data_IF_546590374836
#
_entry.id   IF_546590374836
#
_cell.length_a   1.000
_cell.length_b   1.000
_cell.length_c   1.000
_cell.angle_alpha   90.00
_cell.angle_beta   90.00
_cell.angle_gamma   90.00
#
_symmetry.space_group_name_H-M   'P 1'
#
loop_
_entity.id
_entity.type
_entity.pdbx_description
1 polymer ?
#
# COMPACT_ATOMS: atom_id res chain seq x y z
N UNK A 1 -0.30 -13.61 18.62
CA UNK A 1 0.09 -13.82 17.23
C UNK A 1 -0.84 -13.96 15.74
N UNK A 2 -1.79 -14.16 16.23
CA UNK A 2 -3.02 -14.33 14.68
C UNK A 2 -2.99 -12.83 14.30
N UNK A 3 -2.86 -11.81 14.56
CA UNK A 3 -2.94 -10.39 14.06
C UNK A 3 -2.26 -9.94 13.82
N UNK A 4 -1.02 -10.37 14.03
CA UNK A 4 0.55 -9.73 13.71
C UNK A 4 0.69 -10.65 11.89
N UNK A 5 0.32 -11.81 11.88
CA UNK A 5 -0.12 -12.48 10.82
C UNK A 5 -1.09 -11.78 9.50
N UNK A 6 -2.13 -11.80 9.88
CA UNK A 6 -2.94 -11.16 9.48
C UNK A 6 -2.71 -9.57 8.75
N UNK A 7 -2.06 -9.04 9.57
CA UNK A 7 -1.77 -7.52 8.61
C UNK A 7 -0.24 -8.29 7.99
N UNK A 8 0.77 -8.68 8.29
CA UNK A 8 1.37 -9.00 7.25
C UNK A 8 0.98 -9.62 5.82
N UNK A 9 -0.28 -10.35 5.71
CA UNK A 9 -0.51 -10.91 4.41
C UNK A 9 -0.89 -9.62 3.87
N UNK A 10 -2.13 -8.84 4.42
CA UNK A 10 -2.05 -7.62 3.37
C UNK A 10 -1.08 -6.56 3.15
N UNK A 11 -0.47 -6.55 4.08
CA UNK A 11 1.05 -5.80 3.45
C UNK A 11 1.93 -6.63 2.21
N UNK A 12 1.88 -7.97 2.13
CA UNK A 12 2.79 -8.68 1.65
C UNK A 12 2.09 -8.38 0.36
N UNK A 13 0.69 -8.97 0.39
CA UNK A 13 0.03 -8.57 -0.84
C UNK A 13 -0.04 -7.36 -1.90
N UNK A 14 -0.02 -6.15 -1.06
CA UNK A 14 -0.55 -4.82 -1.45
C UNK A 14 1.17 -4.73 -1.99
N UNK A 15 2.41 -5.38 -1.50
CA UNK A 15 3.73 -4.77 -2.23
C UNK A 15 3.39 -5.64 -3.39
N UNK A 16 3.16 -7.00 -3.88
CA UNK A 16 3.36 -7.65 -5.08
C UNK A 16 2.40 -7.10 -5.69
N UNK A 17 0.95 -6.69 -5.52
CA UNK A 17 0.08 -6.16 -6.27
C UNK A 17 0.55 -4.99 -7.04
N UNK A 18 1.68 -4.04 -6.55
CA UNK A 18 2.57 -3.18 -6.65
C UNK A 18 3.76 -3.59 -7.85
N UNK A 19 4.02 -4.70 -8.10
CA UNK A 19 4.94 -4.94 -9.21
C UNK A 19 4.45 -4.41 -10.43
N UNK A 20 3.56 -4.69 -11.09
CA UNK A 20 3.36 -4.31 -12.72
C UNK A 20 3.60 -2.51 -12.59
N UNK A 21 2.73 -1.83 -11.36
CA UNK A 21 3.07 -0.44 -11.57
C UNK A 21 4.77 0.16 -11.99
N UNK A 22 5.71 -0.85 -11.14
CA UNK A 22 7.13 -0.87 -11.26
C UNK A 22 7.93 -1.05 -12.53
N UNK A 23 6.89 -2.42 -12.99
CA UNK A 23 7.37 -2.81 -14.31
C UNK A 23 7.31 -1.46 -15.72
N UNK A 24 5.87 -0.94 -15.50
CA UNK A 24 5.60 0.39 -16.50
C UNK A 24 6.23 1.32 -16.16
N UNK A 25 6.87 1.68 -15.25
CA UNK A 25 7.33 2.68 -14.84
C UNK A 25 8.59 2.68 -15.41
N UNK A 26 9.56 2.12 -14.78
CA UNK A 26 10.78 1.45 -15.28
C UNK A 26 10.91 0.87 -16.92
N UNK A 27 10.63 -0.30 -16.93
CA UNK A 27 11.04 -0.96 -17.90
C UNK A 27 10.39 -0.49 -18.96
N UNK A 28 9.29 -0.51 -19.45
CA UNK A 28 8.08 0.20 -19.91
C UNK A 28 7.70 2.21 -20.07
N UNK A 29 8.26 2.89 -19.66
CA UNK A 29 7.65 4.14 -19.79
C UNK A 29 7.13 4.53 -20.93
N UNK A 30 6.02 5.41 -20.84
CA UNK A 30 5.35 6.07 -21.81
C UNK A 30 6.07 7.26 -22.40
N UNK A 31 6.93 7.14 -23.71
CA UNK A 31 7.40 8.26 -24.37
C UNK A 31 8.00 8.25 -24.95
N UNK A 32 8.16 7.72 -26.67
CA UNK A 32 8.95 7.48 -27.61
C UNK A 32 8.89 6.07 -27.76
N UNK A 33 8.58 5.57 -29.06
CA UNK A 33 8.11 4.62 -29.65
C UNK A 33 7.78 3.42 -28.82
N UNK A 34 6.81 3.26 -27.53
CA UNK A 34 6.73 2.98 -26.60
C UNK A 34 5.67 1.85 -27.18
N UNK A 35 6.31 0.68 -28.02
CA UNK A 35 5.48 -0.85 -28.71
C UNK A 35 6.52 -1.59 -28.05
N UNK A 36 7.38 -1.37 -26.58
CA UNK A 36 8.32 -2.49 -25.90
C UNK A 36 7.42 -3.42 -25.56
N UNK A 37 7.77 -4.66 -25.81
CA UNK A 37 7.59 -5.82 -25.42
C UNK A 37 8.81 -6.32 -24.04
N UNK A 38 8.14 -7.34 -22.86
CA UNK A 38 8.51 -7.35 -21.64
C UNK A 38 8.40 -8.60 -21.33
N UNK A 39 9.27 -9.47 -21.31
CA UNK A 39 8.99 -10.91 -20.80
C UNK A 39 8.15 -11.54 -21.64
N UNK A 40 8.38 -10.80 -23.19
CA UNK A 40 7.47 -11.48 -24.66
C UNK A 40 6.00 -11.20 -24.65
N UNK A 41 5.67 -10.20 -23.52
CA UNK A 41 4.25 -9.29 -23.29
C UNK A 41 4.32 -8.32 -23.82
N UNK A 42 3.25 -7.75 -24.77
CA UNK A 42 3.38 -6.73 -25.34
C UNK A 42 3.09 -5.14 -23.77
N UNK A 43 3.49 -4.43 -24.22
CA UNK A 43 2.62 -2.71 -23.15
C UNK A 43 1.45 -3.16 -22.81
N UNK A 44 0.69 -2.77 -24.07
CA UNK A 44 -1.15 -2.99 -23.70
C UNK A 44 -1.15 -4.56 -22.73
N UNK A 45 -1.05 -5.22 -22.78
CA UNK A 45 -1.04 -6.03 -21.81
C UNK A 45 -0.72 -5.51 -20.51
N UNK A 46 0.52 -5.56 -20.17
CA UNK A 46 1.27 -4.88 -18.96
C UNK A 46 0.25 -3.82 -18.47
N UNK A 47 -0.09 -2.67 -18.99
CA UNK A 47 -1.28 -1.40 -18.87
C UNK A 47 -2.75 -2.26 -18.30
N UNK A 48 -2.80 -3.36 -19.06
CA UNK A 48 -4.42 -3.86 -18.63
C UNK A 48 -4.24 -4.64 -17.51
N UNK A 49 -2.88 -5.56 -17.46
CA UNK A 49 -2.71 -6.15 -15.94
C UNK A 49 -2.67 -4.80 -14.88
N UNK A 50 -1.71 -3.93 -14.82
CA UNK A 50 -1.71 -2.72 -14.34
C UNK A 50 -2.83 -1.90 -13.76
N UNK A 51 -3.66 -1.99 -14.47
CA UNK A 51 -5.19 -1.08 -14.52
C UNK A 51 -5.83 -2.07 -13.39
N UNK A 52 -6.23 -3.49 -13.65
CA UNK A 52 -6.91 -4.39 -12.64
C UNK A 52 -6.30 -4.51 -11.52
N UNK A 53 -4.96 -4.35 -11.09
CA UNK A 53 -3.98 -4.39 -10.09
C UNK A 53 -3.97 -3.39 -9.63
N UNK A 54 -4.68 -2.05 -9.87
CA UNK A 54 -4.74 -0.65 -9.50
C UNK A 54 -5.85 -0.95 -8.85
N UNK A 55 -6.88 -1.68 -9.26
CA UNK A 55 -8.41 -1.56 -8.94
C UNK A 55 -8.64 -2.66 -7.29
N UNK A 56 -7.23 -3.68 -7.79
CA UNK A 56 -6.88 -4.40 -6.83
C UNK A 56 -6.79 -3.92 -5.40
N UNK A 57 -5.31 -3.24 -5.60
CA UNK A 57 -4.89 -2.27 -4.60
C UNK A 57 -5.48 -1.28 -3.88
N UNK A 58 -6.36 -0.38 -4.24
CA UNK A 58 -7.30 0.30 -3.87
C UNK A 58 -8.31 -0.42 -2.89
N UNK A 59 -8.83 -1.51 -3.76
CA UNK A 59 -10.11 -2.59 -2.50
C UNK A 59 -8.74 -3.04 -1.12
N UNK A 60 -7.60 -3.48 -1.74
CA UNK A 60 -7.16 -4.00 -0.27
C UNK A 60 -6.53 -3.17 0.25
N UNK A 61 -6.37 -1.50 0.22
CA UNK A 61 -5.73 -0.23 0.78
C UNK A 61 -7.17 0.25 2.14
N UNK A 62 -8.27 -0.23 1.18
CA UNK A 62 -9.50 0.07 1.79
C UNK A 62 -9.28 -1.29 3.05
N UNK A 63 -9.12 -2.01 2.69
CA UNK A 63 -9.30 -3.39 3.89
C UNK A 63 -8.22 -2.84 4.73
N UNK A 64 -6.79 -2.75 4.04
CA UNK A 64 -6.04 -2.07 5.31
C UNK A 64 -6.33 -1.44 6.17
N UNK A 65 -6.83 -0.29 5.85
CA UNK A 65 -7.20 0.68 6.99
C UNK A 65 -7.95 0.39 7.65
N UNK A 66 -9.19 -0.54 7.15
CA UNK A 66 -10.31 -0.52 8.49
C UNK A 66 -9.74 -1.53 9.19
N UNK A 67 -8.86 -2.27 8.73
CA UNK A 67 -8.32 -3.61 9.52
C UNK A 67 -7.23 -2.86 10.65
N UNK A 68 -6.83 -1.66 9.90
CA UNK A 68 -5.84 -0.74 10.91
C UNK A 68 -6.90 0.14 11.80
N UNK A 69 -7.56 0.59 11.49
CA UNK A 69 -8.29 1.62 12.35
C UNK A 69 -8.44 1.70 13.40
N UNK A 70 -8.78 0.12 14.39
CA UNK A 70 -8.37 0.13 15.86
C UNK A 70 -7.38 0.42 15.99
N UNK A 71 -5.66 0.37 15.18
CA UNK A 71 -4.79 0.38 15.66
C UNK A 71 -4.65 1.85 16.17
N UNK A 72 -4.70 2.81 14.86
CA UNK A 72 -5.07 4.23 14.79
C UNK A 72 -5.44 5.15 16.31
N UNK A 73 -6.76 4.66 16.64
CA UNK A 73 -7.48 4.87 17.87
C UNK A 73 -6.73 4.61 19.36
N UNK A 74 -5.92 3.39 19.28
CA UNK A 74 -5.32 3.45 20.20
C UNK A 74 -3.94 4.38 20.29
N UNK A 75 -3.37 4.66 19.40
CA UNK A 75 -2.31 5.60 19.34
C UNK A 75 -2.94 7.08 19.65
N UNK A 76 -3.89 7.32 19.33
CA UNK A 76 -4.39 8.79 19.81
C UNK A 76 -4.67 8.85 21.89
N UNK A 77 -4.61 7.72 22.33
CA UNK A 77 -4.39 7.48 23.66
C UNK A 77 -3.15 7.80 24.20
N UNK A 78 -1.74 7.97 23.46
CA UNK A 78 -0.80 7.87 23.75
C UNK A 78 -0.11 9.67 23.81
N UNK A 79 -0.97 9.84 22.55
CA UNK A 79 -0.13 11.42 22.31
C UNK A 79 -1.22 11.98 23.28
N UNK A 80 -2.51 11.72 23.75
CA UNK A 80 -3.12 12.51 24.59
C UNK A 80 -2.87 12.79 26.12
N UNK A 81 -1.61 11.28 26.61
CA UNK A 81 -1.21 10.89 27.97
C UNK A 81 0.09 12.04 28.37
N UNK A 82 0.83 12.83 27.34
CA UNK A 82 2.00 13.52 27.61
C UNK A 82 1.92 15.17 28.43
N UNK A 83 0.53 15.79 28.42
CA UNK A 83 0.48 16.79 28.57
C UNK A 83 -0.10 17.21 30.28
N UNK A 84 0.26 16.00 31.16
CA UNK A 84 -0.60 16.17 32.47
C UNK A 84 0.10 16.39 33.68
N UNK A 85 1.23 16.61 33.53
CA UNK A 85 2.63 16.19 34.79
C UNK A 85 3.24 17.63 34.65
N UNK A 86 3.44 18.93 35.03
CA UNK A 86 4.25 20.14 35.06
C UNK A 86 3.42 20.83 35.73
N UNK A 87 2.73 21.12 36.62
CA UNK A 87 1.91 22.01 37.20
C UNK A 87 1.71 21.74 38.85
N UNK A 88 2.62 21.64 39.77
CA UNK A 88 1.74 21.44 41.36
C UNK A 88 2.77 21.33 42.11
N UNK A 89 4.21 22.04 42.39
CA UNK A 89 5.08 22.07 43.48
C UNK A 89 5.43 23.35 43.10
N UNK A 90 4.77 24.51 44.60
CA UNK A 90 5.66 25.67 44.60
C UNK A 90 4.72 25.95 45.77
#
# INVERSE_FOLDING_TARGET
MRRGIQNAVVDTILLVVFVPSLVLYFVLPSGGRGAGTFLSVQRSTWATVHDYAGLLFIALLVLHLVLHYRYLRHLDRHLAGSRGTSEGEG
#
